data_IF_605668039434
#
_entry.id   IF_605668039434
#
_cell.length_a   1.000
_cell.length_b   1.000
_cell.length_c   1.000
_cell.angle_alpha   90.00
_cell.angle_beta   90.00
_cell.angle_gamma   90.00
#
_symmetry.space_group_name_H-M   'P 1'
#
loop_
_entity.id
_entity.type
_entity.pdbx_description
1 polymer ?
#
# COMPACT_ATOMS: atom_id res chain seq x y z
N UNK A 1 -2.74 -6.55 2.92
CA UNK A 1 -2.61 -5.43 1.67
C UNK A 1 -1.20 -4.74 2.00
N UNK A 2 0.10 -5.37 1.47
CA UNK A 2 1.47 -5.08 1.69
C UNK A 2 1.84 -4.26 0.59
N UNK A 3 1.73 -3.73 -0.36
CA UNK A 3 1.83 -3.40 -1.89
C UNK A 3 1.54 -1.58 -1.96
N UNK A 4 2.57 -1.08 -2.51
CA UNK A 4 2.44 0.23 -2.51
C UNK A 4 2.67 0.68 -3.99
N UNK A 5 2.13 1.74 -4.68
CA UNK A 5 2.08 1.64 -5.75
C UNK A 5 2.39 3.19 -5.45
N UNK A 6 3.19 4.22 -6.34
CA UNK A 6 3.26 5.57 -6.28
C UNK A 6 2.42 6.30 -7.24
N UNK A 7 1.79 7.37 -7.13
CA UNK A 7 1.36 8.28 -7.60
C UNK A 7 2.78 9.42 -8.13
N UNK A 8 2.94 9.97 -9.50
CA UNK A 8 3.91 11.04 -9.63
C UNK A 8 3.57 12.20 -10.51
N UNK A 9 4.51 13.20 -10.45
CA UNK A 9 4.08 14.03 -11.60
C UNK A 9 4.00 13.48 -13.59
N UNK A 10 3.20 13.74 -14.09
CA UNK A 10 3.55 13.66 -15.56
C UNK A 10 4.54 13.42 -16.26
N UNK A 11 4.83 12.69 -17.13
CA UNK A 11 6.12 12.78 -17.94
C UNK A 11 7.57 12.65 -17.06
N UNK A 12 7.29 12.30 -15.70
CA UNK A 12 8.58 12.13 -14.74
C UNK A 12 9.10 10.16 -14.95
N UNK A 13 7.60 9.55 -15.42
CA UNK A 13 8.10 8.01 -15.76
C UNK A 13 9.85 7.59 -15.77
N UNK A 14 10.20 7.99 -16.81
CA UNK A 14 11.44 7.41 -17.19
C UNK A 14 12.54 7.60 -15.99
N UNK A 15 12.77 8.38 -14.62
CA UNK A 15 13.38 8.31 -14.02
C UNK A 15 13.12 7.31 -13.49
N UNK A 16 12.19 6.87 -12.64
CA UNK A 16 11.23 6.06 -12.01
C UNK A 16 12.06 4.48 -13.06
N UNK A 17 11.87 4.23 -13.90
CA UNK A 17 11.98 3.09 -14.81
C UNK A 17 13.13 3.19 -14.65
N UNK A 18 14.09 4.20 -14.78
CA UNK A 18 16.22 3.46 -14.71
C UNK A 18 16.16 2.92 -13.46
N UNK A 19 15.46 3.17 -12.25
CA UNK A 19 15.66 2.43 -10.86
C UNK A 19 15.85 1.38 -10.69
N UNK A 20 17.27 0.92 -10.14
CA UNK A 20 17.40 -0.53 -10.58
C UNK A 20 18.09 -1.38 -9.13
N UNK A 21 18.12 -0.47 -8.12
CA UNK A 21 18.51 -0.97 -7.20
C UNK A 21 17.80 -0.54 -5.53
N UNK A 22 17.45 -0.65 -4.43
CA UNK A 22 16.99 -0.06 -3.39
C UNK A 22 17.97 0.96 -3.21
N UNK A 23 19.18 1.43 -3.11
CA UNK A 23 19.81 2.54 -2.79
C UNK A 23 19.46 3.48 -3.80
N UNK A 24 19.13 3.11 -5.17
CA UNK A 24 18.72 4.39 -6.06
C UNK A 24 17.16 4.94 -6.34
N UNK A 25 16.04 3.56 -4.96
CA UNK A 25 15.27 4.01 -4.93
C UNK A 25 14.74 5.12 -3.74
N UNK A 26 15.51 5.01 -2.65
CA UNK A 26 15.74 5.45 -1.31
C UNK A 26 16.75 7.07 -1.67
N UNK A 27 17.13 7.29 -3.14
CA UNK A 27 17.37 8.66 -3.26
C UNK A 27 16.02 9.42 -3.76
N UNK A 28 15.09 8.90 -4.09
CA UNK A 28 13.93 9.76 -4.45
C UNK A 28 13.42 9.55 -2.91
N UNK A 29 12.57 11.06 -3.07
CA UNK A 29 11.87 11.74 -1.79
C UNK A 29 10.74 10.96 -1.82
N UNK A 30 9.94 10.70 -0.94
CA UNK A 30 8.69 9.82 -0.84
C UNK A 30 7.83 11.40 -0.40
N UNK A 31 6.51 11.16 -0.15
CA UNK A 31 5.34 11.91 0.56
C UNK A 31 4.64 10.73 0.67
N UNK A 32 4.21 11.22 2.23
CA UNK A 32 3.38 10.86 3.04
C UNK A 32 2.36 11.02 4.21
N UNK A 33 1.30 10.50 4.39
CA UNK A 33 0.71 11.51 5.52
C UNK A 33 1.25 11.50 6.82
N UNK A 34 1.04 12.46 7.39
CA UNK A 34 1.98 12.89 9.25
C UNK A 34 1.83 11.80 9.72
N UNK A 35 0.50 11.37 9.67
CA UNK A 35 -0.16 10.14 10.99
C UNK A 35 -0.46 9.04 10.39
N UNK A 36 0.19 8.70 9.41
CA UNK A 36 0.12 7.33 8.68
C UNK A 36 1.33 6.80 9.32
N UNK A 37 0.74 4.99 9.32
CA UNK A 37 2.04 4.51 9.73
C UNK A 37 3.03 4.20 8.99
N UNK A 38 2.52 4.44 7.39
CA UNK A 38 3.63 4.24 6.37
C UNK A 38 4.74 4.95 6.11
N UNK A 39 4.84 6.07 6.90
CA UNK A 39 5.65 7.39 7.04
C UNK A 39 6.78 6.61 8.09
N UNK A 40 6.55 5.89 9.05
CA UNK A 40 7.62 5.67 10.09
C UNK A 40 8.29 3.85 9.75
N UNK A 41 7.67 3.34 8.34
CA UNK A 41 7.45 2.40 7.99
C UNK A 41 9.04 3.06 7.17
N UNK A 42 8.70 3.61 6.44
CA UNK A 42 9.86 3.84 5.17
C UNK A 42 10.85 4.71 5.41
N UNK A 43 10.76 5.73 6.84
CA UNK A 43 11.74 6.22 7.23
C UNK A 43 12.54 4.94 7.89
N UNK A 44 11.97 4.30 8.88
CA UNK A 44 12.59 3.12 9.14
C UNK A 44 13.63 2.53 8.21
N UNK A 45 13.18 2.14 6.83
CA UNK A 45 14.11 1.53 5.72
C UNK A 45 14.86 2.44 4.84
N UNK A 46 15.06 3.65 5.79
CA UNK A 46 16.16 4.81 4.52
C UNK A 46 15.58 5.89 3.14
N UNK A 47 14.41 5.80 3.55
CA UNK A 47 13.65 6.83 2.36
C UNK A 47 13.53 7.63 3.63
N UNK A 48 13.90 8.82 2.55
CA UNK A 48 13.53 9.78 2.70
C UNK A 48 12.08 10.38 2.79
N UNK A 49 11.44 10.62 3.79
CA UNK A 49 10.03 10.84 3.63
C UNK A 49 9.78 12.55 3.87
N UNK A 50 8.72 13.06 3.17
CA UNK A 50 8.30 14.74 3.55
C UNK A 50 6.88 13.82 3.98
N UNK A 51 6.75 15.03 5.08
CA UNK A 51 5.30 14.22 5.61
C UNK A 51 4.14 15.36 5.68
N UNK A 52 2.78 15.38 5.05
CA UNK A 52 2.00 16.49 5.02
C UNK A 52 0.60 16.02 5.76
N UNK A 53 -0.34 16.91 5.58
CA UNK A 53 -2.17 16.60 5.55
C UNK A 53 -2.60 15.87 4.53
N UNK A 54 -3.12 14.51 4.63
CA UNK A 54 -3.72 13.62 3.22
C UNK A 54 -4.15 14.53 2.35
N UNK A 55 -4.87 15.51 2.93
CA UNK A 55 -5.67 16.21 1.97
C UNK A 55 -4.85 17.42 1.14
N UNK A 56 -3.74 17.60 1.18
CA UNK A 56 -2.53 18.03 0.91
C UNK A 56 -1.73 17.77 -0.21
N UNK A 57 -1.66 16.35 0.07
CA UNK A 57 -0.31 15.69 -0.73
C UNK A 57 -0.50 15.66 -2.13
N UNK A 58 -0.97 15.97 -2.70
CA UNK A 58 -1.31 15.53 -4.73
C UNK A 58 -0.86 17.39 -4.54
N UNK A 59 -1.08 18.56 -3.86
CA UNK A 59 -0.63 19.61 -4.12
C UNK A 59 0.66 19.81 -3.36
N UNK A 60 1.07 18.97 -2.49
CA UNK A 60 2.58 19.08 -2.48
C UNK A 60 3.41 18.58 -3.63
N UNK A 61 3.08 17.17 -4.00
CA UNK A 61 3.59 16.74 -5.29
C UNK A 61 3.64 17.61 -6.22
N UNK A 62 2.72 18.40 -6.53
CA UNK A 62 2.80 19.22 -7.70
C UNK A 62 3.35 20.32 -8.04
N UNK A 63 3.93 20.77 -6.14
CA UNK A 63 5.00 21.66 -5.87
C UNK A 63 6.21 21.58 -5.82
N UNK A 64 6.52 19.70 -6.26
CA UNK A 64 7.96 19.19 -6.16
C UNK A 64 8.22 19.10 -4.61
N UNK A 65 7.33 19.20 -3.84
CA UNK A 65 8.32 19.18 -2.42
C UNK A 65 8.51 17.88 -2.61
N UNK A 66 8.36 16.56 -3.02
CA UNK A 66 8.73 14.77 -3.27
C UNK A 66 8.69 14.41 -4.41
N UNK A 67 9.17 13.55 -4.56
CA UNK A 67 8.75 12.89 -6.09
C UNK A 67 7.96 11.84 -6.28
N UNK A 68 7.43 10.91 -5.12
CA UNK A 68 6.86 10.29 -5.69
C UNK A 68 5.91 10.04 -4.04
N UNK A 69 4.60 9.78 -4.32
CA UNK A 69 3.54 9.24 -3.31
C UNK A 69 2.69 8.23 -3.55
N UNK A 70 3.79 6.94 -2.46
CA UNK A 70 3.04 5.32 -1.99
C UNK A 70 1.90 5.56 -1.51
N UNK A 71 1.14 5.03 -2.09
CA UNK A 71 -0.55 4.62 -2.17
C UNK A 71 -0.37 2.97 -2.09
N UNK A 72 -1.46 2.87 -1.24
CA UNK A 72 -2.37 1.36 -0.96
C UNK A 72 -2.88 0.83 -2.70
N UNK A 73 -2.55 -0.12 -3.21
CA UNK A 73 -2.85 -0.81 -4.46
C UNK A 73 -3.82 -0.31 -5.20
N UNK A 74 -5.10 -0.62 -4.07
CA UNK A 74 -6.63 0.03 -4.79
C UNK A 74 -6.75 1.39 -4.71
N UNK A 75 -5.39 2.57 -4.00
CA UNK A 75 -5.91 4.03 -3.82
C UNK A 75 -5.48 4.78 -5.12
N UNK A 76 -4.60 4.54 -6.00
CA UNK A 76 -3.79 6.00 -6.78
C UNK A 76 -4.48 5.71 -7.99
N UNK A 77 -5.75 4.93 -8.29
CA UNK A 77 -6.35 4.87 -9.81
C UNK A 77 -7.44 5.60 -9.64
N UNK A 78 -8.08 6.38 -8.25
CA UNK A 78 -9.26 6.88 -8.35
C UNK A 78 -8.18 8.54 -7.95
N UNK A 79 -7.54 8.60 -7.45
CA UNK A 79 -6.66 9.71 -7.04
C UNK A 79 -5.82 10.61 -8.58
N UNK A 80 -5.70 9.51 -9.22
CA UNK A 80 -5.27 10.11 -10.75
C UNK A 80 -6.18 10.56 -11.86
N UNK A 81 -7.41 10.22 -11.12
CA UNK A 81 -8.96 10.20 -12.22
C UNK A 81 -9.02 11.70 -12.73
N UNK A 82 -8.83 12.25 -13.75
CA UNK A 82 -9.09 13.66 -14.57
C UNK A 82 -8.18 14.19 -13.92
N UNK A 83 -7.02 13.87 -13.78
CA UNK A 83 -6.06 15.15 -13.47
C UNK A 83 -4.72 14.29 -14.45
N UNK A 84 -4.44 15.48 -15.61
CA UNK A 84 -3.26 15.80 -16.12
C UNK A 84 -1.82 15.62 -15.79
N UNK A 85 -1.66 16.31 -15.09
CA UNK A 85 -0.52 16.40 -14.26
C UNK A 85 0.14 15.53 -13.48
N UNK A 86 -0.21 14.59 -12.84
CA UNK A 86 -0.58 13.29 -12.69
C UNK A 86 -0.91 11.99 -13.24
N UNK A 87 0.50 10.87 -12.54
CA UNK A 87 0.10 9.82 -13.32
C UNK A 87 0.41 8.43 -12.10
N UNK A 88 -0.21 7.16 -12.10
CA UNK A 88 0.19 6.07 -11.69
C UNK A 88 1.83 5.48 -12.18
N UNK A 89 2.60 5.75 -11.73
CA UNK A 89 4.00 5.02 -12.01
C UNK A 89 4.21 4.02 -12.22
N UNK A 90 4.49 3.28 -12.83
CA UNK A 90 4.31 2.05 -14.02
C UNK A 90 5.26 1.28 -13.90
N UNK A 91 6.66 0.80 -13.09
CA UNK A 91 8.10 0.54 -13.05
C UNK A 91 8.35 -0.59 -11.69
N UNK A 92 7.91 0.27 -10.50
CA UNK A 92 8.56 0.16 -9.13
C UNK A 92 7.23 -0.40 -8.46
N UNK A 93 7.51 -0.71 -7.29
CA UNK A 93 6.43 -1.32 -6.38
C UNK A 93 7.37 -1.72 -4.60
N UNK A 94 6.93 -1.17 -3.81
CA UNK A 94 7.35 -1.17 -1.99
C UNK A 94 6.41 -2.26 -1.94
N UNK A 95 7.07 -3.26 -1.58
CA UNK A 95 6.57 -3.96 -0.51
C UNK A 95 7.03 -4.58 1.12
N UNK A 96 5.52 -4.35 1.95
CA UNK A 96 6.32 -4.47 3.35
C UNK A 96 4.53 -5.23 3.63
N UNK A 97 4.67 -5.99 4.98
CA UNK A 97 2.98 -6.86 5.79
C UNK A 97 2.82 -5.27 6.30
N UNK A 98 1.48 -5.17 6.09
CA UNK A 98 0.75 -4.12 6.34
C UNK A 98 -0.73 -4.54 6.48
N UNK A 99 -1.17 -5.61 7.50
CA UNK A 99 -2.06 -6.13 8.00
C UNK A 99 -3.33 -4.94 8.09
N UNK A 100 -4.55 -5.28 7.80
CA UNK A 100 -5.79 -4.34 8.15
C UNK A 100 -6.60 -5.24 8.85
N UNK A 101 -6.77 -3.98 10.37
CA UNK A 101 -7.89 -5.37 11.52
C UNK A 101 -9.23 -4.03 11.71
N UNK A 102 -10.18 -5.17 12.13
CA UNK A 102 -11.51 -4.45 12.54
C UNK A 102 -10.99 -4.34 13.94
N UNK A 103 -11.37 -3.53 14.75
CA UNK A 103 -11.17 -2.49 15.70
C UNK A 103 -12.46 -2.27 17.08
N UNK A 104 -12.85 -3.31 17.39
CA UNK A 104 -13.81 -2.76 18.22
C UNK A 104 -13.78 -2.18 19.77
N UNK A 105 -14.88 -2.05 20.62
CA UNK A 105 -14.69 -2.00 21.82
C UNK A 105 -13.98 -3.24 23.14
N UNK A 106 -13.16 -2.77 23.68
CA UNK A 106 -12.30 -3.72 24.20
C UNK A 106 -12.81 -4.37 24.93
N UNK A 107 -14.11 -3.86 25.61
CA UNK A 107 -14.76 -4.42 26.43
C UNK A 107 -15.90 -5.58 25.71
N UNK A 108 -15.95 -5.54 24.13
CA UNK A 108 -16.82 -6.45 23.39
C UNK A 108 -15.75 -7.79 22.25
N UNK A 109 -15.78 -8.43 23.63
CA UNK A 109 -14.74 -10.11 23.11
C UNK A 109 -15.78 -10.59 22.51
N UNK A 110 -16.93 -10.56 23.05
CA UNK A 110 -17.91 -10.96 21.90
C UNK A 110 -17.91 -11.21 20.59
N UNK A 111 -18.58 -9.50 20.87
CA UNK A 111 -18.02 -9.51 19.14
C UNK A 111 -16.93 -9.14 18.22
N UNK A 112 -15.57 -9.29 18.64
CA UNK A 112 -14.18 -9.66 18.59
C UNK A 112 -14.50 -10.66 17.67
N UNK A 113 -14.71 -11.85 18.84
CA UNK A 113 -14.77 -13.25 18.43
C UNK A 113 -15.60 -13.84 17.23
N UNK A 114 -16.78 -13.12 16.94
CA UNK A 114 -17.51 -13.40 16.46
C UNK A 114 -17.66 -13.00 14.62
N UNK A 115 -16.61 -11.83 14.82
CA UNK A 115 -15.99 -11.20 13.55
C UNK A 115 -14.64 -12.07 13.42
N UNK A 116 -14.15 -12.52 14.18
CA UNK A 116 -13.17 -13.27 13.46
C UNK A 116 -13.03 -14.22 13.26
N UNK A 117 -14.11 -15.16 13.59
CA UNK A 117 -14.98 -16.62 13.39
C UNK A 117 -15.66 -16.31 11.56
N UNK A 118 -16.14 -15.49 11.43
CA UNK A 118 -16.74 -14.89 10.26
C UNK A 118 -15.76 -15.07 9.24
N UNK A 119 -14.86 -14.11 9.50
CA UNK A 119 -13.78 -13.93 8.71
C UNK A 119 -13.04 -14.86 7.94
N UNK A 120 -12.39 -15.86 9.12
CA UNK A 120 -12.14 -17.46 8.66
C UNK A 120 -12.58 -18.16 7.93
N UNK A 121 -14.31 -18.11 8.28
CA UNK A 121 -15.42 -19.12 7.64
C UNK A 121 -15.22 -18.17 6.21
N UNK A 122 -15.21 -17.09 5.62
CA UNK A 122 -15.48 -16.26 4.72
C UNK A 122 -13.94 -16.74 3.64
N UNK A 123 -12.76 -16.72 3.96
CA UNK A 123 -11.29 -17.14 3.69
C UNK A 123 -11.69 -18.58 3.36
N UNK A 124 -11.97 -19.62 4.44
CA UNK A 124 -12.39 -21.20 4.46
C UNK A 124 -13.07 -21.78 3.02
N UNK A 125 -14.46 -21.02 2.94
CA UNK A 125 -15.36 -21.32 1.90
C UNK A 125 -15.35 -20.03 0.81
N UNK A 126 -14.33 -19.56 0.63
CA UNK A 126 -14.02 -18.99 -0.69
C UNK A 126 -15.14 -18.09 -1.04
N UNK A 127 -15.73 -17.15 0.01
CA UNK A 127 -16.77 -16.20 -0.11
C UNK A 127 -15.67 -15.01 -0.29
N UNK A 128 -14.84 -15.12 0.34
CA UNK A 128 -13.96 -13.47 0.77
C UNK A 128 -13.66 -13.38 -0.94
N UNK A 129 -12.71 -14.06 -1.42
CA UNK A 129 -12.02 -14.42 -2.63
C UNK A 129 -13.33 -14.01 -3.72
N UNK A 130 -14.29 -14.70 -4.04
CA UNK A 130 -15.18 -13.99 -4.69
C UNK A 130 -15.87 -12.79 -4.74
N UNK A 131 -15.71 -11.85 -3.17
CA UNK A 131 -16.32 -11.13 -3.16
C UNK A 131 -14.91 -10.16 -3.56
N UNK A 132 -14.04 -10.04 -2.92
CA UNK A 132 -12.60 -9.06 -3.72
C UNK A 132 -12.65 -9.56 -4.87
N UNK A 133 -12.93 -10.50 -5.80
CA UNK A 133 -12.75 -10.47 -7.28
C UNK A 133 -13.84 -9.76 -7.61
N UNK A 134 -15.06 -9.47 -7.39
CA UNK A 134 -16.45 -9.02 -7.64
C UNK A 134 -16.45 -8.01 -7.43
N UNK A 135 -16.35 -7.25 -6.37
CA UNK A 135 -16.57 -5.67 -5.58
C UNK A 135 -15.33 -4.54 -6.33
N UNK A 136 -16.26 -4.02 -6.89
CA UNK A 136 -15.87 -2.52 -7.87
C UNK A 136 -14.70 -1.79 -7.13
N UNK A 137 -14.50 -1.50 -5.74
CA UNK A 137 -13.41 -1.18 -5.44
C UNK A 137 -11.87 -2.25 -5.29
N UNK A 138 -12.57 -3.51 -5.64
CA UNK A 138 -11.13 -4.29 -5.70
C UNK A 138 -11.12 -5.20 -7.18
N UNK A 139 -11.98 -5.55 -8.21
CA UNK A 139 -12.09 -6.38 -8.95
C UNK A 139 -10.72 -6.08 -9.79
N UNK A 140 -10.76 -5.13 -10.02
CA UNK A 140 -10.03 -4.63 -10.93
C UNK A 140 -7.90 -4.24 -10.86
N UNK A 141 -8.09 -4.54 -9.16
CA UNK A 141 -6.26 -4.06 -8.94
C UNK A 141 -5.79 -4.97 -9.33
N UNK A 142 -5.99 -6.07 -9.27
CA UNK A 142 -4.63 -6.70 -9.83
C UNK A 142 -4.06 -6.56 -10.95
N UNK A 143 -5.21 -6.30 -12.19
CA UNK A 143 -4.86 -6.29 -13.67
C UNK A 143 -4.77 -5.11 -13.83
N UNK A 144 -5.02 -3.63 -13.24
CA UNK A 144 -4.32 -2.21 -13.24
C UNK A 144 -2.56 -2.26 -12.39
N UNK A 145 -2.38 -2.72 -11.42
CA UNK A 145 -1.75 -2.69 -11.15
C UNK A 145 -0.34 -3.81 -11.81
N UNK A 146 -0.57 -4.35 -12.46
CA UNK A 146 0.04 -5.37 -13.28
C UNK A 146 1.62 -5.83 -12.40
N UNK A 147 1.45 -6.58 -11.56
CA UNK A 147 2.36 -6.61 -10.46
C UNK A 147 3.64 -7.51 -11.13
N UNK A 148 3.42 -8.14 -12.14
CA UNK A 148 4.56 -9.04 -12.97
C UNK A 148 5.39 -8.21 -13.50
N UNK A 149 5.26 -7.19 -14.26
CA UNK A 149 5.92 -5.76 -14.78
C UNK A 149 6.55 -5.03 -13.84
N UNK A 150 6.41 -4.65 -12.48
CA UNK A 150 6.79 -4.37 -11.79
C UNK A 150 7.94 -4.82 -11.03
N UNK A 151 9.63 -3.93 -11.38
CA UNK A 151 10.30 -4.05 -9.97
C UNK A 151 10.17 -3.75 -8.45
N UNK A 152 9.90 -4.99 -7.91
CA UNK A 152 9.11 -4.81 -6.09
C UNK A 152 10.82 -5.20 -5.57
N UNK A 153 10.43 -4.07 -4.40
CA UNK A 153 11.31 -3.69 -3.53
C UNK A 153 10.52 -4.14 -2.27
N UNK A 154 11.40 -5.58 -1.65
CA UNK A 154 10.81 -5.76 -0.54
C UNK A 154 11.34 -4.97 0.85
N UNK A 155 10.65 -4.54 1.80
CA UNK A 155 10.94 -4.03 3.12
C UNK A 155 10.74 -4.81 4.19
N UNK A 156 11.31 -4.32 5.49
CA UNK A 156 10.31 -4.81 6.51
C UNK A 156 9.76 -3.64 7.00
N UNK A 157 8.80 -4.26 7.76
CA UNK A 157 7.70 -3.20 8.71
C UNK A 157 7.87 -3.68 10.31
N UNK A 158 8.27 -2.89 10.37
CA UNK A 158 9.41 -2.51 12.37
C UNK A 158 8.09 -2.86 13.33
N UNK A 159 6.57 -1.99 13.27
CA UNK A 159 5.70 -1.68 13.83
C UNK A 159 5.23 -3.10 14.08
N UNK A 160 5.58 -3.94 12.58
CA UNK A 160 4.40 -5.36 13.40
C UNK A 160 4.80 -5.65 14.88
N UNK A 161 3.38 -5.90 15.52
CA UNK A 161 3.10 -6.75 16.82
C UNK A 161 3.83 -7.91 16.69
N UNK A 162 4.31 -8.88 17.81
CA UNK A 162 4.48 -10.18 18.16
C UNK A 162 3.61 -11.05 17.13
N UNK A 163 1.70 -10.63 17.87
CA UNK A 163 1.19 -11.45 17.44
C UNK A 163 0.92 -11.47 15.56
N UNK A 164 0.77 -10.11 15.17
CA UNK A 164 0.48 -10.00 13.73
C UNK A 164 1.88 -10.47 12.75
N UNK A 165 3.21 -10.62 13.59
CA UNK A 165 4.27 -11.45 13.16
C UNK A 165 3.71 -12.77 12.81
N UNK A 166 3.48 -13.57 13.89
CA UNK A 166 2.90 -15.30 13.50
C UNK A 166 1.56 -15.30 12.62
N UNK A 167 1.13 -14.25 12.12
CA UNK A 167 0.34 -14.43 11.01
C UNK A 167 1.21 -14.66 9.47
N UNK A 168 2.24 -13.73 9.62
CA UNK A 168 2.73 -13.44 8.21
C UNK A 168 3.42 -15.22 8.26
N UNK A 169 3.25 -16.17 8.37
CA UNK A 169 3.23 -17.67 8.08
C UNK A 169 1.93 -18.29 7.63
N UNK A 170 0.56 -17.44 7.88
CA UNK A 170 -0.42 -17.98 7.12
C UNK A 170 -0.94 -17.68 5.69
N UNK A 171 -0.43 -17.71 5.21
CA UNK A 171 -0.45 -17.42 3.51
C UNK A 171 -2.03 -16.72 2.97
N UNK A 172 -3.11 -17.84 3.43
CA UNK A 172 -4.02 -17.46 3.48
C UNK A 172 -4.89 -15.97 3.66
N UNK A 173 -4.26 -14.87 4.20
CA UNK A 173 -4.35 -13.54 5.38
C UNK A 173 -3.70 -13.11 4.24
N UNK A 174 -3.13 -13.05 3.19
CA UNK A 174 -2.16 -12.03 2.31
C UNK A 174 -2.92 -12.44 0.73
N UNK A 175 -2.19 -10.93 0.32
CA UNK A 175 -3.14 -11.01 -1.56
C UNK A 175 -1.79 -11.28 -1.55
N UNK A 176 -1.39 -12.38 -3.05
CA UNK A 176 -0.58 -12.65 -3.59
C UNK A 176 0.83 -13.37 -2.50
N UNK A 177 0.93 -14.51 -2.83
CA UNK A 177 2.31 -15.15 -2.63
C UNK A 177 3.73 -15.18 -3.47
#
# INVERSE_FOLDING_TARGET
>A
MGYRIAIIRSGEQQRFTDIQTLAEFQSIILGQGQDWPDTDILRSQGFIVVSGKGDKMIDMLLKGRFDAFPRGLHEPWDEVKGQDDIQVESSLLIKYSSPIYFFVNKNNEQLAQRIEKGLILAIEDGSFDALFNSHSATADILDKAKLDTRKIFEIDNPSLSARSRKLLDNKALWLCH
#
